data_IF_379308394486
#
_entry.id   IF_379308394486
#
_cell.length_a   1.000
_cell.length_b   1.000
_cell.length_c   1.000
_cell.angle_alpha   90.00
_cell.angle_beta   90.00
_cell.angle_gamma   90.00
#
_symmetry.space_group_name_H-M   'P 1'
#
loop_
_entity.id
_entity.type
_entity.pdbx_description
1 polymer ?
#
# COMPACT_ATOMS: atom_id res chain seq x y z
N UNK A 1 4.32 7.39 3.57
CA UNK A 1 4.90 7.30 2.83
C UNK A 1 6.29 6.41 3.03
N UNK A 2 6.42 5.16 2.49
CA UNK A 2 7.34 4.60 2.47
C UNK A 2 7.90 4.22 1.40
N UNK A 3 8.96 4.13 1.15
CA UNK A 3 9.57 3.79 -0.36
C UNK A 3 9.56 2.71 -0.44
N UNK A 4 10.37 2.41 -1.92
CA UNK A 4 10.67 0.93 -2.39
C UNK A 4 12.13 0.73 -1.89
N UNK A 5 12.78 1.42 -1.84
CA UNK A 5 14.14 1.42 -1.18
C UNK A 5 14.45 0.85 0.20
N UNK A 6 13.42 1.55 1.09
CA UNK A 6 13.33 1.46 2.94
C UNK A 6 12.63 -0.03 2.62
N UNK A 7 12.12 -0.56 1.65
CA UNK A 7 11.14 -2.19 1.95
C UNK A 7 12.01 -3.26 1.19
N UNK A 8 13.33 -2.89 0.38
CA UNK A 8 13.99 -3.78 0.04
C UNK A 8 14.49 -4.04 1.04
N UNK A 9 14.92 -3.01 1.68
CA UNK A 9 16.29 -3.61 2.94
C UNK A 9 15.88 -4.43 3.98
N UNK A 10 14.28 -4.92 3.90
CA UNK A 10 13.71 -5.21 5.16
C UNK A 10 12.79 -7.21 4.85
N UNK A 11 13.49 -8.19 5.81
CA UNK A 11 12.91 -9.12 5.43
C UNK A 11 11.02 -9.15 5.15
N UNK A 12 10.73 -9.78 4.89
CA UNK A 12 9.27 -9.85 4.53
C UNK A 12 8.04 -9.76 6.19
N UNK A 13 8.70 -10.12 7.22
CA UNK A 13 8.17 -10.06 8.31
C UNK A 13 8.05 -8.57 9.25
N UNK A 14 9.91 -8.23 8.71
CA UNK A 14 9.81 -6.43 9.13
C UNK A 14 8.95 -5.69 8.29
N UNK A 15 8.71 -5.96 6.99
CA UNK A 15 7.60 -5.34 6.30
C UNK A 15 6.41 -4.94 6.83
N UNK A 16 5.59 -6.67 6.91
CA UNK A 16 4.52 -6.68 7.51
C UNK A 16 4.46 -5.95 8.96
N UNK A 17 5.14 -5.87 9.78
CA UNK A 17 5.07 -5.51 11.35
C UNK A 17 5.14 -3.75 10.81
N UNK A 18 6.19 -3.50 10.13
CA UNK A 18 6.16 -1.89 9.87
C UNK A 18 5.41 -1.47 9.28
N UNK A 19 3.61 -1.94 8.51
CA UNK A 19 2.43 -1.51 7.63
C UNK A 19 2.05 -1.72 9.18
N UNK A 20 1.94 -3.02 9.79
CA UNK A 20 0.57 -2.87 11.22
C UNK A 20 0.75 -1.92 12.38
N UNK A 21 2.62 -1.83 12.45
CA UNK A 21 2.52 -0.58 13.50
C UNK A 21 1.65 0.41 13.37
N UNK A 22 2.25 0.55 11.96
CA UNK A 22 1.41 2.00 11.29
C UNK A 22 -0.04 2.29 11.14
N UNK A 23 -0.79 1.22 10.75
CA UNK A 23 -2.23 0.85 10.53
C UNK A 23 -2.52 0.83 12.28
N UNK A 24 -1.75 0.15 13.32
CA UNK A 24 -2.29 -0.03 14.37
C UNK A 24 -2.89 1.85 15.21
N UNK A 25 -1.69 2.22 14.74
CA UNK A 25 -1.87 3.95 15.16
C UNK A 25 -2.68 4.70 14.90
N UNK A 26 -3.44 4.08 13.79
CA UNK A 26 -4.21 4.86 13.04
C UNK A 26 -4.30 5.17 11.83
N UNK A 27 -2.86 5.19 11.57
CA UNK A 27 -2.33 5.99 10.30
C UNK A 27 -2.70 5.20 9.03
N UNK A 28 -2.57 5.69 7.76
CA UNK A 28 -2.96 5.34 6.10
C UNK A 28 -1.53 5.46 6.13
N UNK A 29 -1.25 4.01 5.75
CA UNK A 29 0.54 3.73 5.02
C UNK A 29 0.04 3.45 3.86
N UNK A 30 1.20 4.21 2.59
CA UNK A 30 1.41 4.29 1.50
C UNK A 30 2.41 3.88 1.16
N UNK A 31 2.96 2.69 0.48
CA UNK A 31 3.90 2.08 -0.47
C UNK A 31 3.91 2.39 -1.69
N UNK A 32 5.52 2.83 -2.05
CA UNK A 32 5.65 3.49 -3.54
C UNK A 32 5.65 1.90 -4.17
N UNK A 33 6.20 0.88 -3.51
CA UNK A 33 6.14 -0.19 -4.20
C UNK A 33 5.49 -1.40 -3.84
N UNK A 34 3.92 -2.11 -3.98
CA UNK A 34 3.43 -2.94 -3.67
C UNK A 34 4.44 -3.87 -2.79
N UNK A 35 3.55 -4.83 -2.35
CA UNK A 35 3.68 -5.76 -1.20
C UNK A 35 3.83 -7.09 -2.62
N UNK A 36 4.79 -7.70 -2.74
CA UNK A 36 4.51 -9.54 -3.12
C UNK A 36 3.42 -10.39 -2.79
N UNK A 37 2.72 -11.18 -3.79
CA UNK A 37 1.61 -11.87 -2.95
C UNK A 37 1.87 -12.77 -2.16
N UNK A 38 3.06 -13.19 -1.57
CA UNK A 38 3.25 -14.01 -0.57
C UNK A 38 3.54 -13.01 0.29
N UNK A 39 3.78 -11.62 0.78
CA UNK A 39 3.77 -10.71 1.30
C UNK A 39 2.55 -10.25 2.09
N UNK A 40 1.52 -9.67 1.12
CA UNK A 40 0.35 -9.22 1.10
C UNK A 40 -0.57 -10.72 1.26
N UNK A 41 0.04 -12.06 1.23
CA UNK A 41 -1.12 -12.94 1.97
C UNK A 41 -0.91 -13.38 3.39
N UNK A 42 0.74 -13.00 3.75
CA UNK A 42 0.86 -12.69 5.16
C UNK A 42 0.51 -11.48 6.04
N UNK A 43 0.38 -10.49 5.42
CA UNK A 43 0.07 -8.99 6.07
C UNK A 43 -1.32 -9.77 6.03
N UNK A 44 -2.37 -10.42 5.32
CA UNK A 44 -3.42 -10.42 5.87
C UNK A 44 -3.41 -11.51 6.98
N UNK A 45 -3.07 -12.69 6.69
CA UNK A 45 -2.79 -13.78 7.78
C UNK A 45 -2.47 -12.77 9.45
N UNK A 46 -1.59 -12.23 9.45
CA UNK A 46 -1.30 -11.26 10.64
C UNK A 46 -2.57 -10.70 11.29
N UNK A 47 -2.50 -9.59 10.44
CA UNK A 47 -3.72 -9.08 10.46
C UNK A 47 -4.94 -9.91 11.33
N UNK A 48 -5.33 -11.06 10.45
CA UNK A 48 -6.84 -11.92 11.24
C UNK A 48 -6.42 -11.92 12.71
N UNK A 49 -5.25 -12.21 12.98
CA UNK A 49 -4.36 -12.57 13.95
C UNK A 49 -4.67 -11.11 15.18
N UNK A 50 -4.50 -10.31 15.12
CA UNK A 50 -4.20 -9.60 15.50
C UNK A 50 -5.91 -8.78 15.50
N UNK A 51 -6.36 -8.64 14.87
CA UNK A 51 -8.14 -8.16 14.79
C UNK A 51 -8.58 -8.16 16.59
N UNK A 52 -8.64 -7.39 16.82
CA UNK A 52 -9.57 -7.19 18.19
C UNK A 52 -10.99 -6.08 18.23
N UNK A 53 -12.27 -6.44 18.45
CA UNK A 53 -13.68 -6.24 18.56
C UNK A 53 -13.00 -4.31 19.01
N UNK A 54 -12.45 -3.97 20.11
CA UNK A 54 -12.48 -2.83 20.17
C UNK A 54 -11.39 -2.10 20.14
N UNK A 55 -9.96 -2.76 19.70
CA UNK A 55 -8.96 -2.29 19.85
C UNK A 55 -8.03 -2.41 18.10
N UNK A 56 -8.69 -3.09 17.56
CA UNK A 56 -7.96 -3.29 15.62
C UNK A 56 -9.09 -3.96 15.31
N UNK A 57 -9.91 -3.14 13.98
CA UNK A 57 -10.77 -3.79 13.31
C UNK A 57 -10.19 -4.47 12.47
N UNK A 58 -9.03 -4.39 11.73
CA UNK A 58 -8.34 -5.28 10.93
C UNK A 58 -8.09 -3.94 9.74
N UNK A 59 -7.26 -4.23 8.46
CA UNK A 59 -6.78 -2.90 7.56
C UNK A 59 -7.71 -3.57 6.21
N UNK A 60 -7.38 -2.44 5.44
CA UNK A 60 -8.14 -2.26 3.99
C UNK A 60 -7.04 -1.94 3.14
N UNK A 61 -6.65 -2.52 1.79
CA UNK A 61 -5.74 -2.44 1.09
C UNK A 61 -6.22 -2.54 -0.25
N UNK A 62 -5.60 -1.13 -1.01
CA UNK A 62 -6.25 -0.37 -2.10
C UNK A 62 -4.65 -0.39 -2.82
N UNK A 63 -4.53 -1.30 -4.35
CA UNK A 63 -3.49 -1.05 -4.99
C UNK A 63 -3.93 0.03 -6.54
N UNK A 64 -2.91 0.55 -6.84
CA UNK A 64 -3.51 1.79 -7.66
C UNK A 64 -1.88 1.62 -8.42
N UNK A 65 -2.37 1.75 -10.24
CA UNK A 65 -0.87 1.92 -11.19
C UNK A 65 -0.46 2.91 -10.66
N UNK A 66 1.00 2.69 -10.38
CA UNK A 66 2.07 4.00 -10.40
C UNK A 66 1.68 5.13 -11.31
N UNK A 67 1.74 6.32 -10.83
CA UNK A 67 2.31 7.50 -11.71
C UNK A 67 3.93 7.45 -12.38
N UNK A 68 4.63 7.03 -12.97
CA UNK A 68 5.23 7.80 -13.85
C UNK A 68 5.22 8.38 -15.40
N UNK A 69 5.86 9.26 -15.59
CA UNK A 69 6.05 10.33 -17.22
C UNK A 69 5.92 9.05 -18.01
N UNK A 70 5.42 9.63 -19.28
CA UNK A 70 5.66 9.37 -20.51
C UNK A 70 6.86 9.77 -20.85
N UNK A 71 8.04 9.32 -20.41
CA UNK A 71 9.20 9.17 -21.07
C UNK A 71 9.71 8.07 -22.13
N UNK A 72 9.27 8.59 -23.71
CA UNK A 72 9.69 8.75 -24.60
C UNK A 72 10.99 7.30 -24.61
N UNK A 73 10.43 6.59 -24.33
CA UNK A 73 11.19 5.24 -25.19
C UNK A 73 10.90 4.17 -26.42
N UNK A 74 11.37 4.08 -27.72
CA UNK A 74 11.16 3.90 -28.83
C UNK A 74 11.17 2.50 -28.66
N UNK A 75 10.72 1.70 -29.98
CA UNK A 75 9.99 0.19 -30.31
C UNK A 75 11.31 -0.15 -29.76
N UNK A 76 12.77 -0.27 -29.08
CA UNK A 76 13.21 -1.16 -28.77
C UNK A 76 12.99 -1.45 -27.40
N UNK A 77 13.05 -0.75 -26.33
CA UNK A 77 12.08 -1.06 -24.92
C UNK A 77 10.99 -1.69 -24.61
N UNK A 78 10.55 -1.93 -25.42
CA UNK A 78 9.43 -3.37 -25.53
C UNK A 78 9.65 -4.79 -25.57
N UNK A 79 11.30 -4.79 -26.29
CA UNK A 79 11.81 -5.84 -26.88
C UNK A 79 12.87 -6.42 -25.13
N UNK A 80 13.49 -5.53 -24.76
CA UNK A 80 14.27 -5.74 -23.16
C UNK A 80 13.47 -5.39 -22.08
N UNK A 81 12.53 -6.89 -21.42
CA UNK A 81 11.68 -6.36 -20.75
C UNK A 81 12.13 -5.80 -19.32
N UNK A 82 12.22 -4.28 -19.50
CA UNK A 82 12.29 -4.11 -17.83
C UNK A 82 10.83 -3.38 -17.14
N UNK A 83 10.90 -3.83 -16.40
CA UNK A 83 10.04 -3.91 -15.60
C UNK A 83 10.26 -2.93 -14.77
N UNK A 84 8.65 -1.79 -14.66
CA UNK A 84 8.24 -1.63 -13.30
C UNK A 84 7.23 -0.60 -13.44
N UNK A 85 6.05 -0.92 -13.73
CA UNK A 85 4.80 -0.10 -12.99
C UNK A 85 4.79 0.38 -11.94
N UNK A 86 5.75 0.74 -11.07
CA UNK A 86 5.92 0.78 -9.65
C UNK A 86 4.53 0.67 -8.87
N UNK A 87 3.63 -0.06 -8.41
CA UNK A 87 2.08 -0.20 -8.23
C UNK A 87 2.35 0.66 -6.79
N UNK A 88 1.97 1.72 -6.72
CA UNK A 88 1.21 2.21 -5.22
C UNK A 88 0.47 1.59 -4.89
N UNK A 89 0.54 0.93 -3.20
CA UNK A 89 -0.26 0.56 -2.29
C UNK A 89 -0.57 1.43 -1.33
N UNK A 90 -2.07 1.20 -1.20
CA UNK A 90 -2.85 2.11 0.26
C UNK A 90 -2.68 0.80 1.02
N UNK A 91 -2.77 1.52 2.34
CA UNK A 91 -2.97 0.62 3.74
C UNK A 91 -3.97 1.02 4.37
N UNK A 92 -4.78 1.25 5.00
CA UNK A 92 -5.06 1.52 6.61
C UNK A 92 -6.49 1.06 7.11
N UNK A 93 -6.70 1.41 7.82
CA UNK A 93 -7.41 1.06 9.18
C UNK A 93 -8.63 0.74 8.57
N UNK A 94 -9.67 -0.49 8.38
CA UNK A 94 -11.00 -1.43 8.03
C UNK A 94 -11.71 -0.31 8.83
N UNK A 95 -11.79 0.47 9.56
CA UNK A 95 -12.87 1.43 10.10
C UNK A 95 -12.83 2.94 10.15
N UNK A 96 -12.05 3.32 9.40
CA UNK A 96 -11.85 4.76 8.44
C UNK A 96 -11.49 4.90 7.27
N UNK A 97 -12.27 4.15 6.18
CA UNK A 97 -11.48 3.82 4.59
C UNK A 97 -13.30 4.55 4.23
N UNK A 98 -13.84 5.41 4.21
CA UNK A 98 -15.01 5.89 3.36
C UNK A 98 -14.59 6.07 1.66
N UNK A 99 -14.29 5.36 1.06
CA UNK A 99 -13.90 5.36 -0.34
C UNK A 99 -14.71 6.78 -1.12
N UNK A 100 -14.24 7.99 -0.99
CA UNK A 100 -14.74 8.90 -1.71
C UNK A 100 -14.27 9.29 -2.76
N UNK A 101 -15.37 9.08 -3.84
CA UNK A 101 -15.01 9.69 -5.52
C UNK A 101 -14.02 10.70 -5.47
N UNK A 102 -12.79 10.09 -6.37
CA UNK A 102 -12.78 10.48 -7.84
C UNK A 102 -12.94 11.26 -8.35
N UNK A 103 -11.39 12.07 -8.39
CA UNK A 103 -11.20 12.65 -9.63
C UNK A 103 -9.86 12.24 -10.17
N UNK A 104 -9.09 12.29 -11.12
CA UNK A 104 -7.83 11.34 -11.68
C UNK A 104 -6.43 12.35 -11.44
N UNK A 105 -6.77 13.67 -10.84
CA UNK A 105 -5.71 14.23 -10.05
C UNK A 105 -5.29 14.67 -8.46
N UNK A 106 -6.45 14.10 -7.76
CA UNK A 106 -6.40 14.42 -6.49
C UNK A 106 -6.62 13.33 -5.88
N UNK A 107 -5.70 13.23 -5.19
CA UNK A 107 -5.98 11.82 -3.76
C UNK A 107 -6.93 13.04 -2.80
N UNK A 108 -8.20 12.73 -2.08
CA UNK A 108 -8.55 13.16 -1.14
C UNK A 108 -8.77 11.86 -0.20
N UNK A 109 -8.70 12.30 1.03
CA UNK A 109 -8.80 11.40 2.11
C UNK A 109 -9.73 11.95 3.54
N UNK A 110 -10.77 12.12 3.62
CA UNK A 110 -11.89 12.16 4.60
C UNK A 110 -11.44 11.60 5.65
N UNK A 111 -10.39 12.41 6.80
CA UNK A 111 -10.87 11.84 8.33
C UNK A 111 -12.08 12.23 8.81
N UNK A 112 -12.96 11.68 9.36
CA UNK A 112 -13.96 11.99 10.22
C UNK A 112 -13.43 11.86 11.42
N UNK A 113 -13.51 12.87 12.33
CA UNK A 113 -13.08 12.58 14.03
C UNK A 113 -14.66 13.34 14.44
N UNK A 114 -14.40 12.30 15.87
CA UNK A 114 -15.43 12.30 16.42
C UNK A 114 -15.36 13.33 17.86
#
# INVERSE_FOLDING_TARGET
MISGERMDGLTSMEKIRLVLDGVHDGNIVILEEGLDPDEESKLIEVTMAEISPDEFTGIEIETYPGTEQQQNGGFFDRLFGRESRTKLTVIGPANRLETLHKDETLISALVTRR
#
